data_IF_919066353163
#
_entry.id   IF_919066353163
#
_cell.length_a   1.000
_cell.length_b   1.000
_cell.length_c   1.000
_cell.angle_alpha   90.00
_cell.angle_beta   90.00
_cell.angle_gamma   90.00
#
_symmetry.space_group_name_H-M   'P 1'
#
loop_
_entity.id
_entity.type
_entity.pdbx_description
1 polymer ?
#
# COMPACT_ATOMS: atom_id res chain seq x y z
N UNK A 1 14.36 11.41 -7.87
CA UNK A 1 13.60 10.40 -8.57
C UNK A 1 12.69 11.06 -9.45
N UNK A 2 12.88 10.86 -10.59
CA UNK A 2 12.04 12.09 -12.07
C UNK A 2 11.02 10.63 -12.69
N UNK A 3 10.47 10.14 -12.03
CA UNK A 3 9.35 9.87 -12.65
C UNK A 3 8.33 10.82 -13.65
N UNK A 4 8.56 11.05 -14.84
CA UNK A 4 8.05 11.73 -15.69
C UNK A 4 6.11 11.52 -15.50
N UNK A 5 5.26 12.77 -15.32
CA UNK A 5 4.35 12.89 -15.48
C UNK A 5 3.36 11.95 -16.10
N UNK A 6 4.17 11.11 -17.43
CA UNK A 6 3.64 10.57 -18.69
C UNK A 6 3.56 8.98 -17.87
N UNK A 7 4.52 8.33 -17.02
CA UNK A 7 4.52 7.22 -16.27
C UNK A 7 3.73 6.97 -15.31
N UNK A 8 3.14 8.44 -14.74
CA UNK A 8 2.03 8.33 -13.79
C UNK A 8 0.82 8.23 -14.34
N UNK A 9 0.78 9.13 -15.45
CA UNK A 9 -0.64 8.80 -16.35
C UNK A 9 -1.14 7.40 -17.14
N UNK A 10 0.50 6.77 -17.58
CA UNK A 10 0.43 5.22 -18.00
C UNK A 10 -0.34 4.36 -16.99
N UNK A 11 0.47 4.49 -15.49
CA UNK A 11 0.16 3.53 -14.84
C UNK A 11 -1.62 3.77 -14.23
N UNK A 12 -1.62 5.01 -14.42
CA UNK A 12 -3.24 5.32 -13.71
C UNK A 12 -4.33 4.73 -14.75
N UNK A 13 -3.97 5.28 -16.05
CA UNK A 13 -4.87 4.74 -16.69
C UNK A 13 -4.92 2.64 -17.06
N UNK A 14 -3.72 2.08 -16.70
CA UNK A 14 -4.08 0.38 -16.29
C UNK A 14 -5.09 0.19 -16.10
N UNK A 15 -5.91 1.27 -14.68
CA UNK A 15 -6.33 1.09 -13.84
C UNK A 15 -8.17 1.71 -14.39
N UNK A 16 -7.91 2.49 -15.44
CA UNK A 16 -9.34 2.83 -16.17
C UNK A 16 -9.69 1.82 -17.11
N UNK A 17 -10.79 1.43 -16.38
CA UNK A 17 -11.44 0.08 -17.17
C UNK A 17 -12.58 0.15 -18.02
N UNK A 18 -12.73 1.62 -17.97
CA UNK A 18 -13.83 2.51 -18.37
C UNK A 18 -13.49 3.26 -20.08
N UNK A 19 -11.91 3.79 -20.00
CA UNK A 19 -11.68 4.52 -21.07
C UNK A 19 -12.22 5.89 -20.50
N UNK A 20 -12.96 6.23 -19.46
CA UNK A 20 -13.08 7.73 -19.41
C UNK A 20 -12.56 8.74 -18.71
N UNK A 21 -10.85 8.39 -18.50
CA UNK A 21 -10.01 8.74 -17.29
C UNK A 21 -9.88 9.06 -16.00
N UNK A 22 -10.47 8.00 -15.44
CA UNK A 22 -11.23 7.77 -14.29
C UNK A 22 -10.56 6.29 -13.72
N UNK A 23 -10.56 6.20 -12.50
CA UNK A 23 -10.54 5.01 -11.80
C UNK A 23 -11.46 4.88 -10.08
N UNK A 24 -11.72 3.52 -10.07
CA UNK A 24 -12.77 3.34 -8.69
C UNK A 24 -11.83 4.23 -7.33
N UNK A 25 -12.10 4.78 -6.31
CA UNK A 25 -11.77 5.06 -5.03
C UNK A 25 -10.99 3.33 -4.77
N UNK A 26 -11.98 2.88 -4.91
CA UNK A 26 -10.93 1.44 -4.48
C UNK A 26 -9.81 0.85 -5.14
N UNK A 27 -9.61 0.92 -6.12
CA UNK A 27 -8.39 0.96 -6.89
C UNK A 27 -7.02 1.80 -6.59
N UNK A 28 -7.48 2.84 -5.81
CA UNK A 28 -6.02 3.55 -5.49
C UNK A 28 -5.10 2.89 -4.69
N UNK A 29 -5.50 2.37 -3.98
CA UNK A 29 -4.37 1.24 -3.14
C UNK A 29 -3.44 0.75 -3.90
N UNK A 30 -4.06 -0.37 -5.06
CA UNK A 30 -3.48 -0.76 -6.27
C UNK A 30 -2.58 -0.18 -6.60
N UNK A 31 -2.81 1.21 -7.45
CA UNK A 31 -2.41 2.06 -8.32
C UNK A 31 -1.33 2.63 -7.27
N UNK A 32 -1.30 3.11 -6.03
CA UNK A 32 -0.05 3.64 -5.45
C UNK A 32 0.77 2.84 -5.41
N UNK A 33 0.67 1.06 -5.11
CA UNK A 33 1.39 0.10 -4.69
C UNK A 33 2.22 -0.27 -6.49
N UNK A 34 1.34 0.03 -7.98
CA UNK A 34 1.70 0.08 -8.81
C UNK A 34 2.77 0.98 -9.46
N UNK A 35 3.06 2.31 -8.81
CA UNK A 35 3.67 3.30 -8.45
C UNK A 35 4.67 3.21 -7.39
N UNK A 36 5.11 1.80 -6.97
CA UNK A 36 6.05 1.47 -5.55
C UNK A 36 5.74 2.57 -4.73
N UNK A 37 4.69 2.69 -3.79
CA UNK A 37 4.67 3.51 -2.61
C UNK A 37 3.73 2.15 -1.98
N UNK A 38 4.10 1.70 -0.74
CA UNK A 38 3.19 0.48 0.26
C UNK A 38 2.69 1.81 0.99
N UNK A 39 1.63 2.09 0.77
CA UNK A 39 0.56 2.35 1.79
C UNK A 39 -0.53 1.40 2.49
N UNK A 40 -0.42 1.74 3.69
CA UNK A 40 -1.40 1.12 4.13
C UNK A 40 -3.15 1.71 3.90
N UNK A 41 -4.16 0.12 4.17
CA UNK A 41 -5.46 0.69 3.79
C UNK A 41 -6.18 1.68 4.77
N UNK A 42 -5.36 1.93 5.97
CA UNK A 42 -5.50 3.38 6.81
C UNK A 42 -4.94 4.61 6.11
N UNK A 43 -4.29 4.60 5.34
CA UNK A 43 -3.35 5.75 4.79
C UNK A 43 -4.30 6.42 3.42
N UNK A 44 -4.45 4.92 2.33
CA UNK A 44 -5.50 5.49 2.05
C UNK A 44 -6.80 6.18 2.32
N UNK A 45 -7.20 5.61 3.16
CA UNK A 45 -8.86 5.70 3.71
C UNK A 45 -8.62 7.50 4.55
N UNK A 46 -7.49 7.99 5.10
CA UNK A 46 -7.11 9.63 5.55
C UNK A 46 -7.23 10.48 3.88
N UNK A 47 -6.85 9.91 3.20
CA UNK A 47 -6.47 10.30 1.88
C UNK A 47 -7.85 10.56 1.03
N UNK A 48 -8.65 9.79 0.95
CA UNK A 48 -9.76 9.60 0.43
C UNK A 48 -11.00 10.15 0.91
N UNK A 49 -10.99 9.86 2.12
CA UNK A 49 -12.13 10.03 2.96
C UNK A 49 -13.60 10.72 2.55
N UNK A 50 -13.14 12.03 1.78
CA UNK A 50 -14.23 12.59 1.41
C UNK A 50 -14.83 12.00 0.24
N UNK A 51 -14.32 11.19 -0.09
CA UNK A 51 -14.72 10.23 -1.29
C UNK A 51 -15.09 9.02 -0.82
N UNK A 52 -16.55 8.48 -1.31
CA UNK A 52 -17.23 7.70 -1.11
C UNK A 52 -16.60 6.06 -2.07
N UNK A 53 -16.26 4.76 -1.70
CA UNK A 53 -16.37 3.78 -2.81
C UNK A 53 -16.41 3.36 -3.95
N UNK A 54 -17.94 3.74 -4.01
CA UNK A 54 -18.13 4.28 -5.71
C UNK A 54 -17.59 5.10 -6.73
N UNK A 55 -17.75 6.33 -5.81
CA UNK A 55 -16.97 7.55 -6.55
C UNK A 55 -15.56 6.97 -7.43
N UNK A 56 -15.61 7.49 -8.59
CA UNK A 56 -14.76 7.99 -9.67
C UNK A 56 -13.89 9.13 -9.44
N UNK A 57 -12.41 8.69 -9.48
CA UNK A 57 -11.85 10.36 -9.39
C UNK A 57 -10.66 10.21 -10.75
N UNK A 58 -10.62 11.41 -11.56
CA UNK A 58 -9.41 11.66 -11.73
C UNK A 58 -8.03 11.71 -11.80
N UNK A 59 -7.32 11.98 -12.44
CA UNK A 59 -5.57 11.82 -12.29
C UNK A 59 -5.49 12.80 -12.14
N UNK A 60 -6.32 14.40 -11.73
CA UNK A 60 -6.03 15.29 -11.05
C UNK A 60 -6.23 15.32 -9.58
N UNK A 61 -7.33 14.41 -9.36
CA UNK A 61 -7.90 14.32 -7.75
C UNK A 61 -6.61 13.47 -7.44
N UNK A 62 -6.31 11.97 -8.45
CA UNK A 62 -5.06 11.19 -7.80
C UNK A 62 -3.82 11.78 -6.95
N UNK A 63 -3.39 12.67 -8.22
CA UNK A 63 -2.23 13.10 -7.73
C UNK A 63 -1.68 14.02 -6.47
N UNK A 64 -2.69 14.84 -5.91
CA UNK A 64 -2.03 15.29 -4.69
C UNK A 64 -2.38 14.05 -3.46
N UNK A 65 -3.83 13.08 -3.70
CA UNK A 65 -3.12 11.99 -2.83
C UNK A 65 -2.17 11.27 -3.10
N UNK A 66 -1.63 10.80 -4.12
CA UNK A 66 0.04 10.32 -4.28
C UNK A 66 0.72 11.14 -3.64
N UNK A 67 0.96 12.64 -3.82
CA UNK A 67 1.89 13.48 -3.11
C UNK A 67 1.73 13.40 -1.20
N UNK A 68 0.30 13.54 -1.53
CA UNK A 68 0.32 13.03 0.29
C UNK A 68 0.76 11.99 0.80
N UNK A 69 0.59 11.05 0.39
CA UNK A 69 1.34 9.59 0.35
C UNK A 69 2.52 9.49 1.05
N UNK A 70 2.93 9.69 -0.29
CA UNK A 70 4.94 10.09 -0.19
C UNK A 70 5.48 10.57 0.76
N UNK A 71 5.01 12.24 1.00
CA UNK A 71 4.89 12.82 2.05
C UNK A 71 5.16 11.93 3.52
N UNK A 72 4.20 11.46 3.45
CA UNK A 72 3.56 10.90 5.19
C UNK A 72 4.31 9.43 4.90
N UNK A 73 5.52 9.22 4.05
CA UNK A 73 6.58 7.66 4.28
C UNK A 73 6.28 7.66 5.94
N UNK A 74 5.93 6.68 6.58
CA UNK A 74 6.78 6.29 7.75
C UNK A 74 8.37 5.78 7.53
N UNK A 75 8.80 6.22 8.34
CA UNK A 75 10.50 6.52 8.72
C UNK A 75 11.00 4.70 9.21
N UNK A 76 9.84 4.00 9.42
CA UNK A 76 10.01 3.19 9.65
C UNK A 76 10.96 2.04 8.69
N UNK A 77 12.08 1.89 9.54
CA UNK A 77 13.29 0.87 9.03
C UNK A 77 13.19 -0.59 9.10
N UNK A 78 14.23 -1.26 8.11
CA UNK A 78 14.27 -2.70 8.38
C UNK A 78 14.41 -3.18 10.01
N UNK A 79 15.61 -1.93 10.87
CA UNK A 79 15.97 -2.25 11.87
C UNK A 79 14.91 -2.41 12.92
N UNK A 80 13.69 -1.21 12.59
CA UNK A 80 12.81 -0.83 13.56
C UNK A 80 12.34 -2.67 13.77
N UNK A 81 11.60 -3.00 12.70
CA UNK A 81 11.33 -4.37 11.82
C UNK A 81 11.74 -5.29 12.92
N UNK A 82 13.03 -5.48 12.40
CA UNK A 82 13.69 -6.34 13.03
C UNK A 82 13.76 -6.70 14.66
N UNK A 83 13.47 -5.13 15.47
CA UNK A 83 13.57 -5.15 16.75
C UNK A 83 12.51 -5.05 17.39
N UNK A 84 11.68 -5.26 16.72
CA UNK A 84 10.07 -6.19 17.11
C UNK A 84 9.70 -7.52 16.91
N UNK A 85 10.68 -7.89 15.90
CA UNK A 85 10.55 -9.89 16.06
C UNK A 85 11.10 -10.35 16.84
N UNK A 86 12.41 -9.46 17.41
CA UNK A 86 12.74 -9.91 18.46
C UNK A 86 12.62 -10.04 19.86
N UNK A 87 11.27 -9.60 20.19
CA UNK A 87 10.56 -9.78 21.08
C UNK A 87 10.18 -10.96 21.02
N UNK A 88 9.93 -11.89 19.94
CA UNK A 88 9.16 -13.34 19.43
C UNK A 88 10.08 -14.08 19.57
N UNK A 89 11.08 -13.87 18.78
CA UNK A 89 12.66 -14.61 18.81
C UNK A 89 12.92 -15.00 20.43
N UNK A 90 12.06 -15.57 21.12
CA UNK A 90 12.44 -16.01 22.98
C UNK A 90 13.58 -16.47 23.03
N UNK A 91 14.39 -17.65 22.21
CA UNK A 91 15.28 -18.21 21.91
C UNK A 91 16.94 -17.77 21.43
N UNK A 92 16.75 -16.57 21.42
CA UNK A 92 17.96 -15.14 20.45
C UNK A 92 18.79 -16.49 19.16
N UNK A 93 17.98 -17.37 18.66
CA UNK A 93 18.48 -17.88 17.46
C UNK A 93 17.99 -17.34 16.11
N UNK A 94 17.74 -15.86 16.23
CA UNK A 94 17.42 -15.78 14.91
C UNK A 94 16.09 -15.91 14.14
N UNK A 95 15.23 -16.77 14.49
CA UNK A 95 14.23 -17.68 13.86
C UNK A 95 13.30 -17.33 14.72
N UNK A 96 11.84 -17.00 14.50
CA UNK A 96 10.26 -17.37 14.62
C UNK A 96 9.68 -18.24 14.14
N UNK A 97 8.51 -18.70 15.26
CA UNK A 97 7.73 -19.97 14.45
C UNK A 97 6.73 -19.14 13.28
N UNK A 98 6.05 -19.98 12.51
CA UNK A 98 5.41 -19.59 11.20
C UNK A 98 4.26 -18.97 12.62
N UNK A 99 3.85 -20.31 13.41
CA UNK A 99 3.16 -19.87 14.49
C UNK A 99 2.72 -18.77 14.88
N UNK A 100 4.05 -18.60 15.65
CA UNK A 100 4.18 -16.80 16.10
C UNK A 100 4.74 -16.21 15.35
N UNK A 101 4.82 -15.62 14.05
CA UNK A 101 4.85 -14.71 13.21
C UNK A 101 3.09 -14.78 12.51
N UNK A 102 2.42 -15.74 12.03
CA UNK A 102 0.93 -15.80 12.41
C UNK A 102 0.12 -15.09 12.99
N UNK A 103 0.62 -15.25 15.01
CA UNK A 103 0.15 -15.09 15.76
C UNK A 103 0.33 -13.32 16.08
N UNK A 104 1.75 -13.08 15.54
CA UNK A 104 2.24 -11.27 15.80
C UNK A 104 1.23 -10.37 14.50
N UNK A 105 1.49 -11.01 13.17
CA UNK A 105 0.51 -10.08 12.66
C UNK A 105 -1.04 -10.21 12.79
N UNK A 106 -1.50 -11.16 13.26
CA UNK A 106 -2.63 -11.31 13.37
C UNK A 106 -3.01 -10.49 14.82
N UNK A 107 -2.32 -10.07 16.01
CA UNK A 107 -2.19 -9.22 17.14
C UNK A 107 -2.23 -7.98 16.91
N UNK A 108 -0.87 -7.62 15.73
CA UNK A 108 -1.27 -5.87 15.11
C UNK A 108 -1.98 -5.60 14.17
N UNK A 109 -3.16 -6.03 14.09
CA UNK A 109 -4.40 -5.58 13.62
C UNK A 109 -4.45 -5.56 11.76
N UNK A 110 -3.57 -6.55 11.53
CA UNK A 110 -3.88 -6.31 9.98
C UNK A 110 -4.65 -7.73 9.61
N UNK A 111 -6.07 -7.97 9.40
CA UNK A 111 -6.48 -9.44 9.28
C UNK A 111 -6.03 -9.35 7.80
N UNK A 112 -4.80 -10.33 7.98
CA UNK A 112 -4.18 -11.07 6.42
C UNK A 112 -5.21 -11.60 5.92
N UNK A 113 -6.73 -10.78 5.19
CA UNK A 113 -7.18 -11.38 3.95
C UNK A 113 -6.25 -11.60 2.90
N UNK A 114 -5.89 -12.67 2.60
CA UNK A 114 -4.80 -13.60 1.49
C UNK A 114 -4.07 -12.56 0.96
N UNK A 115 -2.71 -13.25 1.39
CA UNK A 115 -1.46 -12.62 0.47
C UNK A 115 -1.82 -12.80 -1.19
N UNK A 116 -2.45 -11.69 -1.60
CA UNK A 116 -2.50 -12.02 -2.65
C UNK A 116 -0.72 -10.71 -3.05
N UNK A 117 -0.10 -12.28 -3.52
CA UNK A 117 1.28 -11.69 -4.07
C UNK A 117 0.66 -11.33 -5.34
N UNK A 118 0.85 -10.17 -5.41
CA UNK A 118 0.50 -9.64 -6.79
C UNK A 118 2.15 -9.66 -7.65
N UNK A 119 2.39 -10.76 -7.91
CA UNK A 119 3.02 -11.49 -8.62
C UNK A 119 2.56 -10.75 -10.33
N UNK A 120 3.16 -9.35 -10.36
CA UNK A 120 3.07 -8.93 -11.39
C UNK A 120 4.98 -9.27 -11.57
N UNK A 121 4.70 -10.35 -12.34
CA UNK A 121 5.84 -10.92 -13.60
C UNK A 121 4.78 -11.91 -14.48
N UNK A 122 4.41 -11.73 -15.74
CA UNK A 122 4.82 -12.20 -16.93
C UNK A 122 4.16 -11.43 -17.31
#
# INVERSE_FOLDING_TARGET
>A
MRIFLAEFQETFQLFDNRGDGKIQVTQIGDALRALGQNPTESDVRKFTAQHKPEDRITFEVFLPIYQAIVKNKNTDTADDFLEGLRHFDKDGNGFISSAELRHLLTALGKTIHTIRVILISA
#
